data_IF_902358384685
#
_entry.id   IF_902358384685
#
_cell.length_a   1.000
_cell.length_b   1.000
_cell.length_c   1.000
_cell.angle_alpha   90.00
_cell.angle_beta   90.00
_cell.angle_gamma   90.00
#
_symmetry.space_group_name_H-M   'P 1'
#
loop_
_entity.id
_entity.type
_entity.pdbx_description
1 polymer ?
#
# COMPACT_ATOMS: atom_id res chain seq x y z
N UNK A 1 12.34 9.33 8.05
CA UNK A 1 12.29 9.52 6.74
C UNK A 1 12.56 8.52 6.17
N UNK A 2 13.30 7.39 7.18
CA UNK A 2 13.45 6.30 6.20
C UNK A 2 11.96 5.25 6.04
N UNK A 3 10.96 5.67 6.74
CA UNK A 3 9.59 5.10 6.70
C UNK A 3 8.57 4.98 5.48
N UNK A 4 8.57 5.92 5.31
CA UNK A 4 7.17 6.27 4.25
C UNK A 4 7.96 5.67 2.76
N UNK A 5 9.55 5.55 2.52
CA UNK A 5 10.08 4.59 1.18
C UNK A 5 9.47 3.71 1.65
N UNK A 6 9.98 2.60 2.81
CA UNK A 6 9.66 1.28 2.84
C UNK A 6 8.62 0.99 2.50
N UNK A 7 7.23 1.66 3.68
CA UNK A 7 5.79 1.30 2.84
C UNK A 7 5.95 1.28 1.37
N UNK A 8 6.03 2.68 1.13
CA UNK A 8 6.05 2.33 -0.46
C UNK A 8 6.39 1.41 -1.35
N UNK A 9 7.47 0.83 -1.10
CA UNK A 9 8.25 -0.13 -1.53
C UNK A 9 7.54 -1.74 -1.35
N UNK A 10 7.07 -1.59 0.01
CA UNK A 10 6.01 -2.33 0.29
C UNK A 10 4.73 -2.80 -0.35
N UNK A 11 4.15 -1.62 -0.90
CA UNK A 11 3.01 -1.47 -1.11
C UNK A 11 3.25 -1.58 -3.03
N UNK A 12 4.19 -1.45 -3.43
CA UNK A 12 4.70 -1.94 -5.06
C UNK A 12 5.11 -3.21 -5.17
N UNK A 13 5.50 -3.31 -4.41
CA UNK A 13 5.97 -5.16 -4.37
C UNK A 13 4.86 -6.08 -4.30
N UNK A 14 3.69 -5.36 -3.41
CA UNK A 14 2.35 -6.17 -3.12
C UNK A 14 1.68 -5.91 -4.64
N UNK A 15 1.68 -4.99 -5.22
CA UNK A 15 1.25 -4.45 -6.59
C UNK A 15 2.12 -5.49 -8.09
N UNK A 16 3.34 -5.82 -7.99
CA UNK A 16 4.29 -7.03 -8.62
C UNK A 16 3.76 -8.09 -8.65
N UNK A 17 3.41 -8.69 -7.03
CA UNK A 17 2.84 -10.32 -7.24
C UNK A 17 1.34 -9.97 -7.49
N UNK A 18 0.46 -8.82 -7.39
CA UNK A 18 -0.82 -8.92 -8.36
C UNK A 18 -0.42 -8.76 -9.49
N UNK A 19 0.54 -9.11 -10.26
CA UNK A 19 0.61 -9.36 -11.53
C UNK A 19 0.94 -8.26 -12.29
N UNK A 20 0.77 -6.83 -11.73
CA UNK A 20 0.55 -5.80 -12.06
C UNK A 20 2.12 -5.43 -12.57
N UNK A 21 1.65 -5.11 -14.59
CA UNK A 21 2.81 -5.01 -15.60
C UNK A 21 3.13 -2.90 -15.68
N UNK A 22 2.31 -2.47 -14.75
CA UNK A 22 2.37 -0.98 -14.51
C UNK A 22 2.12 -0.72 -13.17
N UNK A 23 2.73 0.43 -12.19
CA UNK A 23 3.09 0.49 -11.23
C UNK A 23 3.15 2.10 -11.44
N UNK A 24 1.61 2.98 -11.25
CA UNK A 24 2.20 4.44 -10.62
C UNK A 24 2.49 5.05 -9.14
N UNK A 25 3.18 5.57 -9.08
CA UNK A 25 3.72 6.63 -7.58
C UNK A 25 3.70 7.77 -7.81
N UNK A 26 2.56 8.66 -7.31
CA UNK A 26 2.74 10.01 -7.12
C UNK A 26 2.47 10.55 -5.59
N UNK A 27 3.67 11.22 -5.80
CA UNK A 27 3.44 11.91 -4.52
C UNK A 27 3.05 13.75 -4.44
N UNK A 28 2.21 13.97 -3.88
CA UNK A 28 1.79 15.62 -4.13
C UNK A 28 2.21 16.18 -2.91
N UNK A 29 2.72 17.18 -2.52
CA UNK A 29 3.79 18.33 -1.44
C UNK A 29 2.46 19.48 -1.57
N UNK A 30 1.57 19.96 -0.61
CA UNK A 30 1.10 20.88 -1.34
C UNK A 30 1.49 21.53 0.62
N UNK A 31 2.18 22.55 0.31
CA UNK A 31 3.13 23.33 1.69
C UNK A 31 1.84 24.63 2.34
N UNK A 32 1.30 25.04 1.26
CA UNK A 32 0.67 25.47 1.62
C UNK A 32 -1.07 24.98 2.74
N UNK A 33 -1.29 23.94 2.45
CA UNK A 33 -2.73 23.27 3.05
C UNK A 33 -1.83 22.50 4.28
N UNK A 34 -0.10 22.00 4.21
CA UNK A 34 0.25 21.19 5.17
C UNK A 34 0.37 19.69 4.56
N UNK A 35 -0.33 19.46 3.83
CA UNK A 35 -0.04 17.61 3.18
C UNK A 35 0.35 17.17 2.30
N UNK A 36 0.72 16.14 2.63
CA UNK A 36 1.62 15.11 1.68
C UNK A 36 0.63 14.22 1.26
N UNK A 37 0.23 14.05 -0.07
CA UNK A 37 -0.83 12.83 -0.77
C UNK A 37 0.30 11.99 -1.25
N UNK A 38 0.18 10.54 -0.96
CA UNK A 38 0.77 9.69 -1.65
C UNK A 38 -0.11 8.53 -2.52
N UNK A 39 0.08 8.66 -3.42
CA UNK A 39 -1.18 7.80 -4.23
C UNK A 39 -0.07 6.61 -5.39
N UNK A 40 -0.48 5.41 -4.97
CA UNK A 40 0.07 4.26 -5.55
C UNK A 40 -1.19 3.32 -6.21
N UNK A 41 -0.97 3.41 -7.76
CA UNK A 41 -1.92 2.78 -8.31
C UNK A 41 -1.18 1.58 -9.02
N UNK A 42 -1.91 0.59 -9.40
CA UNK A 42 -1.57 -0.66 -10.18
C UNK A 42 -2.74 -1.27 -11.19
N UNK A 43 -2.06 -2.19 -12.33
CA UNK A 43 -3.07 -2.58 -13.28
C UNK A 43 -3.09 -4.26 -12.89
N UNK A 44 -2.68 -4.45 -11.53
CA UNK A 44 -2.92 -5.93 -11.37
C UNK A 44 -4.35 -6.93 -11.48
N UNK A 45 -4.49 -7.68 -10.86
CA UNK A 45 -5.52 -8.77 -10.68
C UNK A 45 -6.54 -8.01 -9.41
N UNK A 46 -6.08 -6.80 -9.01
CA UNK A 46 -7.29 -6.33 -8.02
C UNK A 46 -7.40 -6.75 -6.73
N UNK A 47 -8.53 -6.29 -5.98
CA UNK A 47 -8.89 -7.51 -4.94
C UNK A 47 -10.39 -7.49 -4.93
N UNK A 48 -10.75 -9.06 -4.70
CA UNK A 48 -12.38 -8.78 -4.38
C UNK A 48 -12.82 -7.84 -3.48
N UNK A 49 -14.28 -8.18 -3.29
CA UNK A 49 -14.70 -7.18 -2.32
C UNK A 49 -14.51 -7.60 -0.96
N UNK A 50 -14.72 -8.91 -0.19
CA UNK A 50 -14.25 -9.41 0.83
C UNK A 50 -12.54 -9.01 1.26
N UNK A 51 -11.87 -8.79 0.31
CA UNK A 51 -10.26 -8.94 0.24
C UNK A 51 -10.44 -7.73 0.26
N UNK A 52 -11.20 -7.04 -0.24
CA UNK A 52 -10.63 -4.83 0.07
C UNK A 52 -11.05 -4.79 1.25
N UNK A 53 -12.20 -5.37 1.97
CA UNK A 53 -13.17 -5.07 3.13
C UNK A 53 -12.22 -4.81 4.21
N UNK A 54 -11.26 -6.17 4.25
CA UNK A 54 -10.17 -6.70 4.68
C UNK A 54 -8.79 -6.33 4.92
N UNK A 55 -8.58 -5.50 3.66
CA UNK A 55 -6.57 -5.04 3.21
C UNK A 55 -6.66 -4.62 4.01
N UNK A 56 -6.57 -3.46 4.71
CA UNK A 56 -5.99 -2.58 6.01
C UNK A 56 -5.97 -3.56 7.60
N UNK A 57 -6.55 -4.88 7.88
CA UNK A 57 -6.71 -5.42 8.97
C UNK A 57 -5.11 -6.13 9.14
N UNK A 58 -4.92 -5.92 10.53
CA UNK A 58 -3.55 -6.70 10.55
C UNK A 58 -4.14 -8.22 10.23
N UNK A 59 -2.60 -8.54 10.03
CA UNK A 59 -2.28 -9.83 10.05
C UNK A 59 -3.16 -10.47 8.67
N UNK A 60 -4.13 -9.91 7.64
CA UNK A 60 -5.07 -10.08 6.96
C UNK A 60 -4.39 -10.73 5.82
N UNK A 61 -3.95 -11.79 4.98
CA UNK A 61 -3.47 -12.48 3.96
C UNK A 61 -3.78 -13.14 3.20
N UNK A 62 -3.92 -13.38 2.02
CA UNK A 62 -4.25 -14.21 0.92
C UNK A 62 -3.20 -15.25 0.63
N UNK A 63 -1.42 -14.36 0.58
CA UNK A 63 -0.50 -15.05 0.61
C UNK A 63 0.16 -16.45 1.13
N UNK A 64 0.27 -17.25 0.73
CA UNK A 64 0.97 -18.33 1.91
C UNK A 64 2.77 -18.46 1.96
N UNK A 65 3.18 -17.25 1.14
CA UNK A 65 4.85 -17.35 0.99
C UNK A 65 5.40 -16.44 2.40
N UNK A 66 4.55 -15.07 2.61
CA UNK A 66 4.65 -14.04 3.50
C UNK A 66 3.86 -15.00 5.07
N UNK A 67 4.34 -14.99 6.53
CA UNK A 67 3.21 -15.35 7.60
C UNK A 67 2.33 -14.22 8.22
N UNK A 68 2.55 -13.18 7.45
CA UNK A 68 1.80 -11.57 8.41
C UNK A 68 1.43 -10.81 7.36
N UNK A 69 0.38 -10.06 7.18
CA UNK A 69 0.03 -9.21 6.27
C UNK A 69 0.01 -7.65 6.73
N UNK A 70 0.88 -6.95 6.92
CA UNK A 70 1.60 -5.93 7.65
C UNK A 70 1.16 -4.59 6.62
N UNK A 71 1.78 -5.03 5.06
CA UNK A 71 2.17 -3.84 4.42
C UNK A 71 1.41 -2.45 4.69
N UNK A 72 -0.13 -2.54 4.00
CA UNK A 72 -1.42 -1.79 4.03
C UNK A 72 -1.64 -1.20 5.11
N UNK A 73 -1.90 -2.05 6.29
CA UNK A 73 -2.10 -1.98 7.93
C UNK A 73 -0.91 -0.60 8.51
N UNK A 74 0.71 -0.96 8.10
CA UNK A 74 1.21 -0.05 9.17
C UNK A 74 1.66 1.42 7.81
N UNK A 75 1.15 1.34 6.16
CA UNK A 75 1.29 2.09 5.98
C UNK A 75 -0.40 3.54 6.43
N UNK A 76 -1.46 2.61 6.61
CA UNK A 76 -2.48 3.25 7.01
C UNK A 76 -2.15 3.80 8.61
N UNK A 77 -1.45 3.36 9.74
CA UNK A 77 -0.77 3.68 10.49
C UNK A 77 0.03 4.95 10.51
N UNK A 78 1.05 5.15 9.53
CA UNK A 78 1.96 6.13 9.50
C UNK A 78 1.07 7.33 8.47
N UNK A 79 -0.13 7.66 8.41
CA UNK A 79 -0.39 8.64 7.50
C UNK A 79 -1.57 9.11 9.13
N UNK A 80 -1.51 8.22 10.26
CA UNK A 80 -2.61 8.74 11.49
C UNK A 80 -1.84 9.46 12.49
N UNK A 81 -0.31 9.32 12.49
CA UNK A 81 0.65 9.91 13.27
C UNK A 81 1.13 10.89 12.84
#
# INVERSE_FOLDING_TARGET
>A
MEDLSLHILDIAENSITAGASRIRIKIIEDIKANLLLIEISDNGKGMDREMFEHACDPFYTTRTTRRVGLGLPLLAQAARE
#
